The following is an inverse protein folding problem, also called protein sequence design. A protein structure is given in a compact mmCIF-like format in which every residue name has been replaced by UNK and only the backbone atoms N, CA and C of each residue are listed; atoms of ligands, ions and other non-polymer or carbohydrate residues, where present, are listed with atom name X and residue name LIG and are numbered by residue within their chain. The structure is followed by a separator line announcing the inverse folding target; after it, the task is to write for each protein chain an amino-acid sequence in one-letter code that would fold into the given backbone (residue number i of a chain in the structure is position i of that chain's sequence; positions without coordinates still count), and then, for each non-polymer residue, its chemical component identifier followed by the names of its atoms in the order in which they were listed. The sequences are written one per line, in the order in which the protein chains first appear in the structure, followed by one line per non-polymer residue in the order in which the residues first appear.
data_IF_527741929638
#
_entry.id   IF_527741929638
#
_cell.length_a   1.000
_cell.length_b   1.000
_cell.length_c   1.000
_cell.angle_alpha   90.00
_cell.angle_beta   90.00
_cell.angle_gamma   90.00
#
_symmetry.space_group_name_H-M   'P 1'
#
loop_
_entity.id
_entity.type
_entity.pdbx_description
1 polymer ?
#
# COMPACT_ATOMS: atom_id res chain seq x y z
N UNK A 1 10.73 18.09 -18.21
CA UNK A 1 10.43 16.87 -16.73
C UNK A 1 9.07 16.47 -17.32
N UNK A 2 9.04 15.11 -16.94
CA UNK A 2 7.79 14.08 -17.47
C UNK A 2 6.84 15.11 -16.26
N UNK A 3 7.30 14.96 -15.13
CA UNK A 3 6.36 15.79 -14.66
C UNK A 3 5.95 17.02 -14.44
N UNK A 4 6.83 17.59 -15.17
CA UNK A 4 6.09 19.19 -16.14
C UNK A 4 5.49 18.80 -17.30
N UNK A 5 5.45 17.88 -17.52
CA UNK A 5 4.77 17.55 -19.08
C UNK A 5 3.33 16.88 -19.13
N UNK A 6 3.42 16.04 -18.18
CA UNK A 6 2.21 14.85 -17.81
C UNK A 6 1.88 15.05 -15.99
N UNK A 7 2.11 15.84 -15.37
CA UNK A 7 1.86 15.84 -14.08
C UNK A 7 2.26 13.85 -13.51
N UNK A 8 3.03 13.44 -13.89
CA UNK A 8 3.62 12.46 -13.20
C UNK A 8 4.28 12.44 -12.03
N UNK A 9 3.86 11.59 -10.80
CA UNK A 9 4.18 11.65 -9.76
C UNK A 9 5.98 11.24 -9.60
N UNK A 10 6.92 12.23 -9.76
CA UNK A 10 8.37 11.38 -10.22
C UNK A 10 8.61 10.32 -8.90
N UNK A 11 9.59 9.40 -9.04
CA UNK A 11 10.62 8.21 -8.07
C UNK A 11 11.72 9.72 -7.53
N UNK A 12 11.71 10.87 -8.33
CA UNK A 12 13.02 11.25 -7.92
C UNK A 12 12.85 12.72 -6.76
N UNK A 13 13.70 12.34 -5.88
CA UNK A 13 12.74 13.34 -4.66
C UNK A 13 13.40 14.52 -4.81
N UNK A 14 13.95 15.14 -5.46
CA UNK A 14 14.60 16.52 -5.70
C UNK A 14 13.16 17.18 -6.44
N UNK A 15 12.68 16.24 -6.94
CA UNK A 15 11.80 16.52 -8.40
C UNK A 15 9.94 17.55 -7.08
N UNK A 16 10.17 17.21 -6.31
CA UNK A 16 8.96 17.16 -5.37
C UNK A 16 9.30 18.46 -4.83
N UNK A 17 10.58 19.30 -5.21
CA UNK A 17 10.44 20.74 -4.25
C UNK A 17 11.23 21.35 -5.65
N UNK A 18 11.10 21.62 -6.58
CA UNK A 18 11.04 21.78 -8.29
C UNK A 18 10.37 23.10 -8.10
N UNK A 19 10.30 24.34 -8.26
CA UNK A 19 9.76 25.84 -8.14
C UNK A 19 8.94 25.56 -9.23
N UNK A 20 9.53 25.05 -10.58
CA UNK A 20 8.32 25.11 -11.78
C UNK A 20 7.46 24.02 -11.90
N UNK A 21 7.94 22.69 -11.24
CA UNK A 21 7.04 21.55 -11.26
C UNK A 21 5.87 22.30 -9.86
N UNK A 22 6.24 22.93 -8.85
CA UNK A 22 5.32 22.93 -7.66
C UNK A 22 4.25 24.36 -9.06
N UNK A 23 4.84 25.01 -9.86
CA UNK A 23 3.94 26.08 -10.09
C UNK A 23 3.06 25.64 -10.98
N UNK A 24 3.31 24.78 -11.75
CA UNK A 24 2.53 24.13 -13.19
C UNK A 24 1.83 22.74 -12.64
N UNK A 25 2.35 22.34 -11.60
CA UNK A 25 1.33 20.82 -10.67
C UNK A 25 1.68 21.07 -9.48
N UNK A 26 0.56 21.96 -8.78
CA UNK A 26 0.83 21.67 -7.41
C UNK A 26 0.54 20.76 -6.52
N UNK A 27 -0.23 19.58 -7.13
CA UNK A 27 -0.21 18.01 -6.60
C UNK A 27 1.24 17.61 -6.24
N UNK A 28 1.73 17.66 -7.15
CA UNK A 28 3.05 16.81 -6.54
C UNK A 28 3.73 17.24 -5.50
N UNK A 29 4.08 18.64 -5.02
CA UNK A 29 4.68 18.97 -3.85
C UNK A 29 4.01 18.12 -2.93
N UNK A 30 2.62 18.44 -2.93
CA UNK A 30 1.68 18.19 -1.98
C UNK A 30 1.57 16.52 -1.91
N UNK A 31 2.34 15.32 -2.14
CA UNK A 31 2.55 14.51 -2.34
C UNK A 31 4.02 14.16 -1.85
N UNK A 32 4.52 14.68 -1.85
CA UNK A 32 6.53 14.66 -1.44
C UNK A 32 5.62 13.79 0.12
N UNK A 33 5.41 14.21 1.02
CA UNK A 33 5.18 13.43 2.34
C UNK A 33 4.02 12.26 2.26
N UNK A 34 3.40 11.63 1.07
CA UNK A 34 2.62 10.46 0.88
C UNK A 34 3.80 9.69 1.01
N UNK A 35 4.52 9.93 -0.03
CA UNK A 35 6.02 9.01 -0.78
C UNK A 35 6.70 8.54 -0.02
N UNK A 36 7.41 10.11 1.32
CA UNK A 36 8.05 9.50 2.01
C UNK A 36 7.52 8.42 3.29
N UNK A 37 6.50 8.71 3.30
CA UNK A 37 5.68 7.63 4.42
C UNK A 37 5.28 6.69 3.72
N UNK A 38 5.05 6.33 2.41
CA UNK A 38 4.47 5.20 1.83
C UNK A 38 5.04 4.06 1.87
N UNK A 39 4.12 2.76 2.37
CA UNK A 39 4.84 1.27 2.94
C UNK A 39 4.46 0.61 1.80
N UNK A 40 5.60 0.12 0.79
CA UNK A 40 5.35 -0.75 -0.19
C UNK A 40 4.35 -2.24 0.42
N UNK A 41 3.66 -2.66 -0.67
CA UNK A 41 2.59 -3.50 -0.66
C UNK A 41 3.26 -4.92 -0.04
N UNK A 42 3.44 -6.02 0.72
CA UNK A 42 4.01 -7.24 1.18
C UNK A 42 4.63 -8.18 -0.49
N UNK A 43 4.23 -7.66 -1.21
CA UNK A 43 4.74 -8.66 -2.33
C UNK A 43 6.28 -9.47 -2.55
N UNK A 44 6.86 -8.62 -2.17
CA UNK A 44 8.20 -8.81 -1.49
C UNK A 44 8.33 -10.29 -0.94
N UNK A 45 7.58 -9.81 0.22
CA UNK A 45 7.84 -10.89 1.49
C UNK A 45 6.95 -12.26 0.78
N UNK A 46 5.57 -11.46 0.64
CA UNK A 46 4.68 -12.83 0.17
C UNK A 46 4.80 -13.12 -1.24
N UNK A 47 5.42 -13.42 -2.10
CA UNK A 47 6.00 -14.02 -3.24
C UNK A 47 4.87 -14.12 -3.82
N UNK A 48 5.09 -15.70 -4.68
CA UNK A 48 4.09 -15.93 -5.29
C UNK A 48 2.70 -16.63 -4.35
N UNK A 49 2.54 -16.26 -3.17
CA UNK A 49 1.01 -15.98 -2.46
C UNK A 49 0.66 -14.62 -2.31
N UNK A 50 1.29 -14.04 -2.66
CA UNK A 50 0.72 -12.12 -2.49
C UNK A 50 -0.95 -12.24 -2.61
N UNK A 51 -1.21 -13.08 -3.64
CA UNK A 51 -2.62 -12.67 -4.12
C UNK A 51 -3.54 -13.64 -2.79
N UNK A 52 -3.15 -14.76 -2.49
CA UNK A 52 -3.91 -15.32 -1.60
C UNK A 52 -3.95 -14.48 -0.09
N UNK A 53 -2.85 -14.01 0.14
CA UNK A 53 -2.67 -13.42 1.32
C UNK A 53 -3.49 -12.42 1.23
N UNK A 54 -3.36 -11.49 0.26
CA UNK A 54 -4.47 -10.01 -0.03
C UNK A 54 -5.24 -10.73 -0.31
N UNK A 55 -6.08 -11.33 -0.67
CA UNK A 55 -7.23 -11.77 -0.83
C UNK A 55 -7.93 -12.64 1.02
N UNK A 56 -6.94 -12.84 2.12
CA UNK A 56 -7.41 -13.11 3.25
C UNK A 56 -7.47 -11.59 3.62
N UNK A 57 -6.32 -10.82 3.75
CA UNK A 57 -6.27 -9.66 4.28
C UNK A 57 -8.06 -8.60 4.11
N UNK A 58 -7.93 -8.54 3.02
CA UNK A 58 -9.57 -8.01 2.13
C UNK A 58 -10.65 -9.03 2.93
N UNK A 59 -10.75 -9.96 2.91
CA UNK A 59 -11.94 -10.63 3.64
C UNK A 59 -11.85 -10.07 5.48
N UNK A 60 -10.87 -10.82 5.88
CA UNK A 60 -11.08 -10.31 7.20
C UNK A 60 -11.37 -8.65 7.85
N UNK A 61 -10.92 -7.62 6.70
CA UNK A 61 -11.15 -6.27 7.17
C UNK A 61 -12.70 -5.98 6.73
N UNK A 62 -13.22 -6.35 5.60
CA UNK A 62 -14.30 -6.58 4.57
C UNK A 62 -15.27 -7.25 6.02
N UNK A 63 -15.35 -8.54 6.85
CA UNK A 63 -15.60 -9.03 7.48
C UNK A 63 -16.38 -7.77 9.04
N UNK A 64 -14.77 -7.59 9.47
CA UNK A 64 -15.06 -6.10 10.75
C UNK A 64 -16.23 -5.50 10.07
N UNK A 65 -15.60 -4.53 9.08
CA UNK A 65 -16.79 -3.22 8.73
C UNK A 65 -17.72 -3.52 8.12
N UNK A 66 -18.30 -4.54 7.88
CA UNK A 66 -19.78 -5.77 7.82
C UNK A 66 -20.62 -5.47 8.87
N UNK A 67 -19.52 -5.93 10.17
CA UNK A 67 -20.22 -6.38 11.41
C UNK A 67 -20.37 -8.23 11.47
N UNK A 68 -19.59 -8.71 10.40
CA UNK A 68 -19.71 -9.87 10.76
C UNK A 68 -18.17 -10.41 11.76
N UNK A 69 -18.45 -10.42 12.79
CA UNK A 69 -17.20 -10.42 14.10
C UNK A 69 -17.00 -9.69 14.61
N UNK A 70 -15.66 -9.77 15.65
CA UNK A 70 -15.51 -8.53 15.95
C UNK A 70 -13.81 -8.35 15.14
N UNK A 71 -13.59 -7.21 15.43
CA UNK A 71 -11.77 -6.56 14.62
C UNK A 71 -10.87 -8.14 15.49
N UNK A 72 -11.00 -8.07 16.62
CA UNK A 72 -10.01 -9.33 17.31
C UNK A 72 -10.43 -10.31 16.88
N UNK A 73 -11.46 -11.23 16.78
CA UNK A 73 -11.87 -12.52 16.27
C UNK A 73 -11.24 -12.37 14.54
N UNK A 74 -11.89 -11.76 13.88
CA UNK A 74 -11.45 -11.49 12.49
C UNK A 74 -10.02 -11.56 12.26
N UNK A 75 -9.35 -11.13 12.56
CA UNK A 75 -7.34 -10.84 12.58
C UNK A 75 -7.19 -11.84 13.50
N UNK A 76 -7.52 -12.21 14.15
CA UNK A 76 -6.81 -14.00 14.97
C UNK A 76 -7.19 -14.91 13.78
N UNK A 77 -8.07 -14.74 13.35
CA UNK A 77 -8.52 -15.87 11.89
C UNK A 77 -7.84 -15.48 11.06
N UNK A 78 -7.14 -14.54 10.64
CA UNK A 78 -6.05 -13.58 9.86
C UNK A 78 -5.12 -14.14 9.80
N UNK A 79 -4.40 -13.97 11.36
CA UNK A 79 -2.81 -14.77 11.64
C UNK A 79 -3.13 -16.08 11.33
N UNK A 80 -4.47 -16.96 11.83
CA UNK A 80 -4.06 -18.36 11.43
C UNK A 80 -4.00 -18.48 10.28
N UNK A 81 -4.61 -17.86 9.14
CA UNK A 81 -4.72 -17.96 7.97
C UNK A 81 -3.52 -17.72 7.46
N UNK A 82 -2.89 -17.00 7.18
CA UNK A 82 -1.82 -16.32 7.37
C UNK A 82 -0.63 -17.20 7.43
N UNK A 83 -0.65 -17.69 8.89
CA UNK A 83 0.52 -18.50 9.12
C UNK A 83 0.42 -19.60 8.48
N UNK A 84 -0.58 -20.70 8.11
CA UNK A 84 -0.90 -21.65 7.53
C UNK A 84 -0.66 -21.37 5.80
N UNK A 85 -0.80 -19.99 5.37
CA UNK A 85 -0.33 -19.88 4.40
C UNK A 85 0.89 -19.59 3.77
N UNK A 86 2.06 -19.25 4.73
CA UNK A 86 3.22 -18.89 4.98
C UNK A 86 3.79 -20.72 5.42
N UNK A 87 3.30 -21.42 6.05
CA UNK A 87 3.96 -22.60 6.54
C UNK A 87 5.23 -22.27 6.19
N UNK A 88 6.45 -22.98 6.15
CA UNK A 88 7.66 -23.00 5.91
C UNK A 88 8.51 -21.74 5.28
N UNK A 89 7.87 -20.95 4.64
CA UNK A 89 8.34 -19.87 3.60
C UNK A 89 7.07 -19.05 3.15
N UNK A 90 7.26 -18.53 2.23
CA UNK A 90 6.13 -17.63 1.45
C UNK A 90 6.70 -17.89 -0.41
#
# INVERSE_FOLDING_TARGET
YRALKTSNLPTIRALYDDADIAREHPIIPRWKQIFLNAVPRPSAAARIKYNEASSQFWNAVHNTLSGDGTAADNLADLEAMLTKLKGRGW
#
